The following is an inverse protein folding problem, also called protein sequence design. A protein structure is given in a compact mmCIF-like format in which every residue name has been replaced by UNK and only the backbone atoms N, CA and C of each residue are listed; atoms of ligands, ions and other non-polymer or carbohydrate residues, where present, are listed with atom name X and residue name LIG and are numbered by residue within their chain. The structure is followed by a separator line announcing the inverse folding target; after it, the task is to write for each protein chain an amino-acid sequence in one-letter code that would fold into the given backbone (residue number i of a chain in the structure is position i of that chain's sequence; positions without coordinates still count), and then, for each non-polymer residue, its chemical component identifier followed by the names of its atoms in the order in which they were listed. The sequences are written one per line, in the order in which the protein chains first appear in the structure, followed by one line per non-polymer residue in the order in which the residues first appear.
data_IF_356381529328
#
_entry.id   IF_356381529328
#
_cell.length_a   1.000
_cell.length_b   1.000
_cell.length_c   1.000
_cell.angle_alpha   90.00
_cell.angle_beta   90.00
_cell.angle_gamma   90.00
#
_symmetry.space_group_name_H-M   'P 1'
#
loop_
_entity.id
_entity.type
_entity.pdbx_description
1 polymer ?
#
# COMPACT_ATOMS: atom_id res chain seq x y z
N UNK A 1 -3.63 -22.87 23.04
CA UNK A 1 -4.25 -22.79 22.21
C UNK A 1 -3.14 -21.19 22.07
N UNK A 2 -2.96 -21.33 20.69
CA UNK A 2 -2.12 -20.14 19.95
C UNK A 2 -3.09 -18.85 20.34
N UNK A 3 -2.17 -17.78 20.84
CA UNK A 3 -3.03 -16.87 21.02
C UNK A 3 -3.21 -15.80 19.84
N UNK A 4 -4.37 -15.69 19.47
CA UNK A 4 -4.70 -14.66 18.14
C UNK A 4 -4.52 -13.54 18.16
N UNK A 5 -3.28 -13.20 17.32
CA UNK A 5 -2.60 -11.51 17.16
C UNK A 5 -3.43 -10.73 16.02
N UNK A 6 -3.15 -9.55 15.97
CA UNK A 6 -3.55 -8.76 14.80
C UNK A 6 -2.23 -9.42 13.43
N UNK A 7 -2.79 -8.98 12.39
CA UNK A 7 -1.38 -9.28 11.36
C UNK A 7 -1.53 -11.27 11.22
N UNK A 8 -2.10 -12.07 12.33
CA UNK A 8 -1.72 -13.20 11.79
C UNK A 8 -2.85 -13.83 10.44
N UNK A 9 -2.32 -14.73 9.94
CA UNK A 9 -2.65 -15.04 8.64
C UNK A 9 -3.08 -16.98 9.20
N UNK A 10 -4.55 -16.99 8.63
CA UNK A 10 -4.94 -18.37 9.27
C UNK A 10 -5.52 -18.72 8.06
N UNK A 11 -5.75 -19.63 7.57
CA UNK A 11 -6.93 -20.70 6.69
C UNK A 11 -8.02 -20.62 7.79
N UNK A 12 -9.38 -20.30 6.47
CA UNK A 12 -10.33 -19.62 7.18
C UNK A 12 -11.94 -20.58 6.96
N UNK A 13 -12.14 -21.78 7.40
CA UNK A 13 -13.27 -22.03 6.51
C UNK A 13 -15.00 -20.94 6.12
N UNK A 14 -14.77 -21.02 4.78
CA UNK A 14 -15.95 -20.57 3.62
C UNK A 14 -17.36 -20.48 4.46
N UNK A 15 -18.10 -19.53 4.08
CA UNK A 15 -19.79 -19.65 4.14
C UNK A 15 -20.10 -20.84 3.70
N UNK A 16 -20.94 -21.28 3.82
CA UNK A 16 -21.70 -22.49 3.48
C UNK A 16 -22.92 -21.80 2.58
N UNK A 17 -23.51 -20.70 3.49
CA UNK A 17 -24.61 -19.58 2.59
C UNK A 17 -24.33 -18.21 2.47
N UNK A 18 -23.01 -18.30 1.67
CA UNK A 18 -22.38 -17.50 0.74
C UNK A 18 -23.46 -16.68 -0.54
N UNK A 19 -23.85 -16.10 -0.51
CA UNK A 19 -24.46 -14.81 -1.83
C UNK A 19 -23.18 -14.44 -2.55
N UNK A 20 -23.95 -14.33 -3.86
CA UNK A 20 -22.69 -13.84 -5.08
C UNK A 20 -21.40 -14.14 -4.67
N UNK A 21 -20.60 -12.67 -4.58
CA UNK A 21 -19.48 -13.01 -4.92
C UNK A 21 -18.85 -12.96 -3.31
N UNK A 22 -19.39 -13.70 -2.27
CA UNK A 22 -18.61 -14.00 -0.85
C UNK A 22 -17.98 -15.67 -0.81
N UNK A 23 -17.03 -15.16 -0.20
CA UNK A 23 -16.19 -16.86 0.11
C UNK A 23 -16.52 -17.90 0.38
N UNK A 24 -16.89 -19.12 -0.73
CA UNK A 24 -17.24 -20.08 -0.16
C UNK A 24 -16.26 -21.32 0.08
N UNK A 25 -14.72 -20.72 -0.37
CA UNK A 25 -14.03 -21.86 -0.16
C UNK A 25 -13.51 -21.48 0.91
N UNK A 26 -12.83 -22.52 1.81
CA UNK A 26 -11.29 -22.47 2.31
C UNK A 26 -10.77 -21.15 1.70
N UNK A 27 -10.04 -20.37 2.60
CA UNK A 27 -8.78 -19.48 2.38
C UNK A 27 -8.37 -18.75 3.38
N UNK A 28 -6.97 -18.22 2.77
CA UNK A 28 -5.95 -17.84 3.54
C UNK A 28 -6.94 -16.19 3.94
N UNK A 29 -6.84 -15.52 5.36
CA UNK A 29 -7.55 -14.59 5.81
C UNK A 29 -6.35 -13.64 7.02
N UNK A 30 -6.59 -12.38 6.86
CA UNK A 30 -5.64 -11.96 7.82
C UNK A 30 -6.19 -11.17 8.71
N UNK A 31 -6.06 -11.43 10.15
CA UNK A 31 -6.53 -10.71 11.24
C UNK A 31 -6.60 -9.33 11.72
N UNK A 32 -7.42 -8.75 10.96
CA UNK A 32 -7.29 -7.14 11.05
C UNK A 32 -7.89 -6.86 12.75
N UNK A 33 -8.35 -7.29 13.37
CA UNK A 33 -8.85 -7.25 14.42
C UNK A 33 -7.76 -7.05 15.53
N UNK A 34 -8.12 -6.17 16.40
CA UNK A 34 -7.00 -5.55 17.68
C UNK A 34 -6.51 -6.65 18.50
N UNK A 35 -6.14 -6.66 19.09
CA UNK A 35 -5.25 -7.49 20.06
C UNK A 35 -6.20 -8.14 21.19
N UNK A 36 -6.69 -6.76 21.78
CA UNK A 36 -7.75 -6.36 22.85
C UNK A 36 -8.93 -7.45 22.67
N UNK A 37 -9.36 -7.15 21.18
CA UNK A 37 -10.77 -7.94 20.48
C UNK A 37 -10.69 -9.04 20.64
N UNK A 38 -9.22 -9.55 20.11
CA UNK A 38 -8.67 -10.73 19.54
C UNK A 38 -8.54 -11.93 21.17
N UNK A 39 -8.49 -11.40 22.09
CA UNK A 39 -8.39 -12.30 23.34
C UNK A 39 -9.69 -12.57 24.63
N UNK A 40 -11.05 -11.17 23.91
CA UNK A 40 -12.23 -11.41 25.01
C UNK A 40 -13.26 -12.21 23.85
N UNK A 41 -13.35 -11.55 22.59
CA UNK A 41 -14.51 -12.09 21.58
C UNK A 41 -14.11 -13.20 21.58
N UNK A 42 -15.60 -14.20 21.26
CA UNK A 42 -15.34 -15.40 20.42
C UNK A 42 -15.42 -15.49 18.80
N UNK A 43 -15.54 -13.92 18.34
CA UNK A 43 -15.58 -14.01 16.95
C UNK A 43 -14.10 -13.24 16.43
N UNK A 44 -13.43 -12.91 15.34
CA UNK A 44 -12.02 -11.91 14.62
C UNK A 44 -12.59 -11.26 13.35
N UNK A 45 -12.39 -9.72 13.39
CA UNK A 45 -12.53 -9.32 12.18
C UNK A 45 -11.59 -9.61 10.88
N UNK A 46 -11.70 -10.15 9.98
CA UNK A 46 -10.74 -10.45 8.86
C UNK A 46 -10.53 -10.17 7.96
N UNK A 47 -9.89 -9.83 6.83
CA UNK A 47 -9.50 -9.41 5.66
C UNK A 47 -9.06 -10.69 4.96
N UNK A 48 -10.04 -11.23 3.72
CA UNK A 48 -9.99 -11.91 2.51
C UNK A 48 -8.43 -11.93 1.98
N UNK A 49 -8.26 -13.48 1.78
CA UNK A 49 -6.82 -12.92 0.27
C UNK A 49 -7.56 -13.91 -0.72
N UNK A 50 -6.75 -13.35 -1.74
CA UNK A 50 -6.55 -14.13 -3.05
C UNK A 50 -5.60 -14.56 -3.50
N UNK A 51 -5.38 -15.83 -4.22
CA UNK A 51 -4.05 -16.17 -5.32
C UNK A 51 -4.16 -15.33 -6.62
N UNK A 52 -5.37 -14.87 -7.05
CA UNK A 52 -5.59 -13.85 -8.35
C UNK A 52 -5.03 -12.37 -8.04
N UNK A 53 -3.69 -12.67 -8.29
CA UNK A 53 -2.73 -11.40 -8.28
C UNK A 53 -2.72 -10.60 -10.21
N UNK A 54 -2.98 -11.31 -10.58
CA UNK A 54 -3.20 -10.89 -12.30
C UNK A 54 -3.91 -9.58 -12.55
N UNK A 55 -4.91 -9.21 -11.75
CA UNK A 55 -5.85 -8.49 -11.92
C UNK A 55 -5.08 -7.04 -11.41
N UNK A 56 -5.32 -5.59 -11.91
CA UNK A 56 -4.89 -4.50 -11.14
C UNK A 56 -4.91 -4.47 -9.76
N UNK A 57 -3.69 -3.83 -9.15
CA UNK A 57 -3.85 -3.60 -7.77
C UNK A 57 -4.55 -2.76 -7.48
N UNK A 58 -5.55 -2.39 -6.82
CA UNK A 58 -5.68 -1.23 -5.75
C UNK A 58 -5.60 -0.62 -4.81
N UNK A 59 -5.78 0.71 -4.67
CA UNK A 59 -5.13 1.41 -3.21
C UNK A 59 -5.25 0.58 -1.84
N UNK A 60 -6.44 0.17 -1.68
CA UNK A 60 -6.97 -1.11 -0.30
C UNK A 60 -6.63 -2.37 -0.83
N UNK A 61 -5.76 -2.51 -1.10
CA UNK A 61 -5.09 -3.79 -1.67
C UNK A 61 -3.41 -4.10 -1.54
N UNK A 62 -3.07 -4.89 -1.03
CA UNK A 62 -1.06 -5.47 -0.86
C UNK A 62 -1.21 -6.58 -1.88
N UNK A 63 0.09 -7.09 -2.01
CA UNK A 63 0.46 -8.41 -2.41
C UNK A 63 1.43 -8.87 -1.26
N UNK A 64 1.35 -10.25 -0.85
CA UNK A 64 2.05 -10.68 0.12
C UNK A 64 2.74 -12.25 -0.22
N UNK A 65 4.18 -12.66 -0.43
CA UNK A 65 4.73 -14.00 -0.52
C UNK A 65 4.83 -14.58 1.52
N UNK A 66 3.80 -15.59 0.36
CA UNK A 66 3.71 -16.57 1.99
C UNK A 66 4.42 -17.05 1.85
N UNK A 67 5.23 -17.78 2.29
CA UNK A 67 6.11 -18.63 2.86
C UNK A 67 5.76 -20.31 2.50
N UNK A 68 5.65 -21.18 1.18
CA UNK A 68 5.52 -22.23 0.95
C UNK A 68 4.16 -22.69 -0.15
N UNK A 69 3.58 -20.95 -0.30
CA UNK A 69 2.35 -20.65 -0.36
C UNK A 69 2.13 -20.03 -1.96
N UNK A 70 1.51 -19.52 -2.66
CA UNK A 70 1.13 -18.40 -4.29
C UNK A 70 1.60 -17.67 -3.80
N UNK A 71 1.75 -16.02 -4.34
CA UNK A 71 1.83 -14.86 -3.93
C UNK A 71 0.52 -14.59 -3.67
N UNK A 72 0.38 -13.85 -2.51
CA UNK A 72 -1.52 -13.53 -2.63
C UNK A 72 -1.59 -12.17 -2.34
N UNK A 73 -2.61 -11.75 -2.33
CA UNK A 73 -3.08 -10.17 -2.63
C UNK A 73 -4.21 -10.12 -1.44
N UNK A 74 -4.14 -9.54 0.00
CA UNK A 74 -4.88 -8.75 0.72
C UNK A 74 -5.99 -8.26 -0.08
N UNK A 75 -7.26 -8.30 0.58
CA UNK A 75 -8.24 -7.30 -0.28
C UNK A 75 -9.05 -6.84 1.41
N UNK A 76 -8.56 -5.58 1.85
CA UNK A 76 -9.10 -4.93 2.61
C UNK A 76 -10.44 -4.42 2.50
N UNK A 77 -11.06 -4.14 0.94
CA UNK A 77 -12.48 -3.80 0.99
C UNK A 77 -13.44 -5.33 1.39
N UNK A 78 -13.09 -6.14 1.26
CA UNK A 78 -13.65 -7.64 1.59
C UNK A 78 -13.20 -8.05 3.00
N UNK A 79 -13.68 -7.03 4.15
CA UNK A 79 -13.69 -7.74 5.34
C UNK A 79 -15.07 -8.33 5.89
N UNK A 80 -15.08 -8.81 6.83
CA UNK A 80 -15.56 -10.21 7.31
C UNK A 80 -15.81 -10.41 8.80
N UNK A 81 -16.81 -10.54 9.89
CA UNK A 81 -16.49 -11.21 11.26
C UNK A 81 -16.11 -12.59 11.14
N UNK A 82 -15.98 -13.31 11.53
CA UNK A 82 -15.87 -15.58 11.75
C UNK A 82 -15.99 -15.31 13.08
N UNK A 83 -16.04 -16.41 13.06
CA UNK A 83 -15.85 -17.27 14.55
C UNK A 83 -14.93 -18.15 15.11
N UNK A 84 -14.13 -17.49 15.86
CA UNK A 84 -12.39 -18.52 15.62
C UNK A 84 -12.38 -19.89 15.55
N UNK A 85 -13.65 -20.59 15.55
CA UNK A 85 -13.80 -21.95 15.40
C UNK A 85 -13.51 -22.35 13.78
N UNK A 86 -14.04 -21.22 13.03
CA UNK A 86 -14.01 -21.35 11.54
C UNK A 86 -12.29 -20.79 11.19
N UNK A 87 -11.30 -20.60 11.95
CA UNK A 87 -9.93 -20.44 11.62
C UNK A 87 -9.77 -21.75 12.24
N UNK A 88 -8.19 -22.19 10.83
CA UNK A 88 -7.41 -23.74 10.70
C UNK A 88 -6.00 -22.85 11.12
N UNK A 89 -5.08 -23.46 10.54
CA UNK A 89 -4.01 -23.69 10.83
C UNK A 89 -3.05 -22.21 10.02
N UNK A 90 -2.22 -21.69 11.32
CA UNK A 90 -1.89 -20.19 11.31
C UNK A 90 -1.05 -20.95 9.96
N UNK A 91 -0.80 -19.57 9.04
CA UNK A 91 0.61 -20.18 8.15
C UNK A 91 1.57 -19.06 7.92
N UNK A 92 1.13 -17.46 8.51
CA UNK A 92 2.01 -16.90 8.45
C UNK A 92 1.86 -15.55 9.57
N UNK A 93 2.84 -14.79 10.07
CA UNK A 93 2.49 -13.55 10.79
C UNK A 93 3.17 -12.46 10.04
N UNK A 94 2.04 -11.53 9.98
CA UNK A 94 2.87 -9.74 9.04
C UNK A 94 3.84 -9.60 10.36
N UNK A 95 5.11 -9.20 8.56
CA UNK A 95 6.23 -8.29 9.38
C UNK A 95 5.61 -6.79 9.84
N UNK A 96 6.23 -5.94 10.42
CA UNK A 96 6.25 -5.02 10.77
C UNK A 96 5.64 -3.99 9.61
N UNK A 97 6.37 -3.87 7.92
CA UNK A 97 6.36 -3.27 7.16
C UNK A 97 4.89 -3.49 6.57
N UNK A 98 4.52 -4.81 6.18
CA UNK A 98 3.26 -5.74 6.19
C UNK A 98 2.29 -5.26 6.84
N UNK A 99 2.03 -4.95 7.88
CA UNK A 99 1.11 -4.78 9.31
C UNK A 99 0.96 -2.64 9.05
N UNK A 100 1.87 -2.12 8.34
CA UNK A 100 1.76 -0.56 8.23
C UNK A 100 1.09 -0.61 6.66
N UNK A 101 1.57 -1.59 5.50
CA UNK A 101 0.66 -1.55 4.91
C UNK A 101 -0.95 -2.10 4.71
N UNK A 102 -1.31 -3.07 5.40
CA UNK A 102 -2.29 -3.50 6.14
C UNK A 102 -3.03 -2.37 6.59
N UNK A 103 -2.54 -1.31 7.62
CA UNK A 103 -3.13 -0.21 8.17
C UNK A 103 -3.43 0.83 7.33
N UNK A 104 -2.09 1.50 6.04
CA UNK A 104 -2.81 2.13 5.10
C UNK A 104 -3.94 1.61 4.09
N UNK A 105 -3.77 0.61 3.87
CA UNK A 105 -4.58 -0.32 2.59
C UNK A 105 -6.53 -0.25 3.70
N UNK A 106 -6.49 -0.53 4.83
CA UNK A 106 -7.86 -0.60 5.74
C UNK A 106 -8.03 0.95 5.73
N UNK A 107 -7.60 2.22 6.12
CA UNK A 107 -7.59 3.67 6.34
C UNK A 107 -7.94 4.00 4.94
N UNK A 108 -7.71 3.59 4.02
CA UNK A 108 -8.28 4.00 2.44
C UNK A 108 -9.70 3.60 2.43
N UNK A 109 -9.54 1.71 2.60
CA UNK A 109 -10.78 1.03 2.49
C UNK A 109 -11.94 1.47 3.10
N UNK A 110 -11.81 2.20 4.01
CA UNK A 110 -12.67 2.74 5.21
C UNK A 110 -12.99 4.17 4.80
N UNK A 111 -12.68 4.70 4.31
CA UNK A 111 -12.01 6.76 3.99
C UNK A 111 -11.80 7.09 5.09
N UNK A 112 -10.80 6.47 5.94
CA UNK A 112 -10.09 7.12 6.61
C UNK A 112 -9.00 7.42 6.79
N UNK A 113 -8.26 6.98 5.04
CA UNK A 113 -7.06 7.98 4.73
C UNK A 113 -7.63 9.84 4.96
N UNK A 114 -6.97 10.38 5.52
CA UNK A 114 -7.28 11.67 5.00
C UNK A 114 -6.93 11.86 3.62
N UNK A 115 -7.74 12.80 3.05
CA UNK A 115 -7.84 13.06 1.70
C UNK A 115 -6.03 13.87 1.29
N UNK A 116 -5.62 14.55 2.49
CA UNK A 116 -4.24 15.30 2.41
C UNK A 116 -3.70 13.93 1.63
N UNK A 117 -3.59 12.80 1.90
CA UNK A 117 -2.53 12.20 0.57
C UNK A 117 -3.03 11.82 -0.71
N UNK A 118 -4.08 12.61 -0.94
CA UNK A 118 -4.71 12.51 -2.72
C UNK A 118 -4.55 13.66 -3.32
N UNK A 119 -5.14 14.97 -2.05
CA UNK A 119 -4.75 16.10 -3.11
C UNK A 119 -3.18 16.87 -2.43
N UNK A 120 -2.95 16.13 -3.89
CA UNK A 120 -1.25 17.34 -3.92
C UNK A 120 -1.87 18.46 -4.02
N UNK A 121 -1.40 19.81 -3.16
CA UNK A 121 -1.98 21.13 -3.19
C UNK A 121 -2.57 21.13 -4.47
N UNK A 122 -3.80 21.79 -4.53
CA UNK A 122 -5.16 21.90 -5.90
C UNK A 122 -4.16 23.29 -5.96
N UNK A 123 -3.16 24.27 -5.51
CA UNK A 123 -2.52 25.35 -5.94
C UNK A 123 -1.63 24.97 -6.88
N UNK A 124 -0.98 23.78 -7.09
CA UNK A 124 -0.02 23.60 -8.01
C UNK A 124 0.09 22.77 -9.49
N UNK A 125 -1.65 23.01 -9.79
CA UNK A 125 -2.13 22.86 -11.19
C UNK A 125 -1.96 23.85 -11.75
N UNK A 126 -1.27 24.82 -11.93
CA UNK A 126 -1.08 26.02 -12.69
C UNK A 126 0.54 25.97 -12.97
N UNK A 127 1.40 25.51 -12.41
CA UNK A 127 2.47 25.49 -12.48
C UNK A 127 3.41 24.00 -12.34
N UNK A 128 2.90 22.95 -12.46
CA UNK A 128 3.58 21.86 -11.85
C UNK A 128 3.16 20.61 -13.23
N UNK A 129 1.91 21.14 -14.31
CA UNK A 129 2.46 20.44 -15.50
C UNK A 129 2.99 20.76 -16.31
N UNK A 130 3.28 22.35 -16.45
CA UNK A 130 4.67 22.28 -17.77
C UNK A 130 5.80 22.18 -17.64
N UNK A 131 6.08 21.78 -15.74
CA UNK A 131 7.18 21.10 -15.78
C UNK A 131 7.38 19.47 -16.15
N UNK A 132 6.50 18.72 -15.47
CA UNK A 132 6.44 17.56 -16.35
C UNK A 132 6.01 16.92 -17.38
N UNK A 133 5.71 17.87 -18.37
CA UNK A 133 5.43 18.27 -19.79
C UNK A 133 7.03 18.66 -20.72
N UNK A 134 7.74 19.99 -19.87
CA UNK A 134 8.98 19.74 -20.52
C UNK A 134 9.93 19.14 -20.04
N UNK A 135 9.78 18.21 -19.24
CA UNK A 135 10.84 17.36 -18.73
C UNK A 135 10.87 15.97 -19.56
N UNK A 136 9.49 15.97 -19.60
CA UNK A 136 9.11 14.63 -20.76
C UNK A 136 9.14 15.11 -22.37
N UNK A 137 9.41 16.14 -22.83
CA UNK A 137 9.32 16.54 -24.18
C UNK A 137 11.05 16.42 -24.31
N UNK A 138 11.95 16.50 -23.19
CA UNK A 138 13.70 16.57 -22.96
C UNK A 138 13.69 15.05 -22.78
N UNK A 139 13.15 14.34 -22.77
CA UNK A 139 12.89 12.62 -22.59
C UNK A 139 14.01 12.09 -20.82
N UNK A 140 13.36 13.50 -20.29
CA UNK A 140 13.89 13.06 -18.56
C UNK A 140 12.42 12.33 -17.71
N UNK A 141 12.57 11.39 -16.95
CA UNK A 141 11.46 10.97 -16.14
C UNK A 141 11.90 11.66 -14.77
N UNK A 142 10.46 11.41 -14.18
CA UNK A 142 10.69 11.97 -12.68
C UNK A 142 9.98 10.78 -12.07
N UNK A 143 10.48 10.42 -10.70
CA UNK A 143 9.91 9.61 -9.97
C UNK A 143 9.83 10.49 -8.49
N UNK A 144 8.52 10.58 -8.05
CA UNK A 144 8.47 10.86 -6.88
C UNK A 144 8.17 9.88 -5.53
N UNK A 145 8.82 9.16 -4.84
CA UNK A 145 8.71 8.36 -3.82
C UNK A 145 8.63 9.09 -2.25
N UNK A 146 7.17 8.83 -1.62
CA UNK A 146 6.65 9.34 -0.42
C UNK A 146 7.41 8.43 0.77
N UNK A 147 8.38 9.13 1.38
CA UNK A 147 8.31 8.90 2.79
C UNK A 147 7.90 9.24 4.02
N UNK A 148 6.91 8.13 4.45
CA UNK A 148 5.68 9.02 5.43
C UNK A 148 6.37 8.83 6.50
N UNK A 149 7.39 8.34 7.05
CA UNK A 149 8.15 8.27 8.50
C UNK A 149 8.94 9.23 8.78
N UNK A 150 9.54 10.04 7.70
CA UNK A 150 10.29 11.36 7.73
C UNK A 150 9.29 12.73 7.44
N UNK A 151 8.58 12.21 6.99
CA UNK A 151 7.78 13.77 6.26
C UNK A 151 8.52 14.42 5.33
N UNK A 152 9.27 13.62 4.41
CA UNK A 152 10.03 13.41 3.29
C UNK A 152 9.61 12.99 1.71
N UNK A 153 9.93 13.44 0.81
CA UNK A 153 9.34 12.86 -0.53
C UNK A 153 10.89 12.43 -1.15
N UNK A 154 10.95 11.40 -1.75
CA UNK A 154 12.45 11.21 -2.74
C UNK A 154 12.47 11.05 -3.72
N UNK A 155 12.64 12.09 -4.85
CA UNK A 155 12.93 12.82 -6.34
C UNK A 155 13.41 12.21 -6.40
N UNK A 156 13.50 11.68 -8.07
CA UNK A 156 14.79 11.03 -8.74
C UNK A 156 14.54 11.58 -9.80
N UNK A 157 15.28 12.28 -10.80
CA UNK A 157 15.24 12.50 -12.54
C UNK A 157 16.43 11.92 -12.85
N UNK A 158 15.84 11.35 -14.03
CA UNK A 158 16.62 10.61 -15.05
C UNK A 158 16.29 10.59 -16.46
N UNK A 159 17.41 10.40 -16.93
CA UNK A 159 17.80 10.60 -18.51
C UNK A 159 17.25 9.33 -19.01
N UNK A 160 16.85 7.91 -18.47
CA UNK A 160 16.85 7.21 -18.64
C UNK A 160 17.72 5.96 -19.40
N UNK A 161 19.19 6.52 -19.11
CA UNK A 161 20.69 5.33 -19.38
C UNK A 161 21.37 5.72 -18.47
N UNK A 162 21.97 6.26 -18.50
CA UNK A 162 23.36 6.20 -16.92
C UNK A 162 23.47 7.33 -15.91
N UNK A 163 22.73 8.39 -16.28
CA UNK A 163 22.50 8.83 -15.43
C UNK A 163 21.02 9.60 -14.00
N UNK A 164 21.29 9.49 -13.10
CA UNK A 164 20.32 9.89 -11.82
C UNK A 164 20.69 10.93 -11.28
N UNK A 165 19.66 11.54 -10.68
CA UNK A 165 19.51 12.17 -9.54
C UNK A 165 18.79 12.46 -8.70
N UNK A 166 18.81 11.97 -7.55
CA UNK A 166 18.00 11.35 -6.66
C UNK A 166 18.28 12.33 -5.23
N UNK A 167 17.04 13.30 -4.55
CA UNK A 167 17.48 13.96 -3.39
C UNK A 167 16.03 13.60 -2.63
N UNK A 168 16.02 13.78 -1.29
CA UNK A 168 15.13 13.82 -0.04
C UNK A 168 14.78 15.37 0.16
N UNK A 169 13.55 15.41 -0.09
CA UNK A 169 12.74 17.05 0.21
C UNK A 169 11.94 16.71 0.79
N UNK A 170 11.54 17.92 2.07
CA UNK A 170 10.67 17.72 3.03
C UNK A 170 8.83 17.81 2.34
N UNK A 171 8.51 17.21 2.73
CA UNK A 171 6.81 16.90 2.15
C UNK A 171 6.04 18.33 2.20
N UNK A 172 6.58 18.72 3.36
CA UNK A 172 5.52 20.08 3.97
C UNK A 172 6.07 21.50 2.99
N UNK A 173 5.61 21.88 2.20
CA UNK A 173 6.12 23.74 2.01
C UNK A 173 6.64 23.76 0.19
N UNK A 174 6.25 24.42 -0.51
CA UNK A 174 6.33 24.47 -1.86
C UNK A 174 7.44 24.39 -2.67
N UNK A 175 8.85 24.01 -2.27
CA UNK A 175 9.86 23.65 -2.42
C UNK A 175 9.95 22.12 -3.58
N UNK A 176 9.28 21.36 -3.52
CA UNK A 176 9.52 20.00 -4.85
C UNK A 176 9.44 20.63 -6.23
N UNK A 177 8.73 21.61 -6.73
CA UNK A 177 8.99 21.75 -8.06
C UNK A 177 9.96 22.81 -8.42
N UNK A 178 10.49 23.56 -7.22
CA UNK A 178 12.01 24.18 -7.39
C UNK A 178 12.85 23.16 -7.43
N UNK A 179 13.20 22.07 -6.67
CA UNK A 179 14.01 20.95 -6.18
C UNK A 179 13.74 20.23 -7.41
N UNK A 180 12.48 20.20 -8.60
CA UNK A 180 12.69 19.26 -9.57
C UNK A 180 13.36 20.35 -10.67
N UNK A 181 13.28 21.71 -10.53
CA UNK A 181 14.38 22.41 -11.74
C UNK A 181 15.30 22.41 -11.35
N UNK A 182 16.04 22.60 -10.20
CA UNK A 182 17.46 22.23 -10.04
C UNK A 182 18.11 21.17 -10.11
N UNK A 183 17.39 20.08 -9.71
CA UNK A 183 18.10 18.82 -10.30
C UNK A 183 18.34 18.73 -11.98
N UNK A 184 17.01 19.07 -12.10
CA UNK A 184 17.22 19.14 -14.07
C UNK A 184 18.01 20.01 -14.71
N UNK A 185 18.47 21.07 -14.06
CA UNK A 185 19.63 22.02 -14.52
C UNK A 185 21.41 21.12 -14.17
N UNK A 186 21.01 20.75 -12.80
CA UNK A 186 22.12 19.73 -12.66
C UNK A 186 22.56 18.56 -13.48
N UNK A 187 21.72 17.98 -13.88
CA UNK A 187 21.56 16.60 -14.98
C UNK A 187 22.11 17.55 -16.17
N UNK A 188 21.37 18.30 -16.94
CA UNK A 188 22.12 19.15 -18.04
C UNK A 188 23.41 19.63 -17.98
N UNK A 189 24.07 19.99 -16.71
CA UNK A 189 25.49 20.48 -16.44
C UNK A 189 26.20 18.92 -16.56
N UNK A 190 26.03 17.72 -16.34
CA UNK A 190 26.82 16.27 -16.18
C UNK A 190 26.57 16.06 -17.59
N UNK A 191 25.67 16.08 -18.10
CA UNK A 191 25.58 15.34 -19.77
C UNK A 191 26.16 15.94 -20.62
N UNK A 192 26.98 17.00 -20.39
CA UNK A 192 28.09 18.04 -21.51
C UNK A 192 29.35 17.39 -20.69
#
# INVERSE_FOLDING_TARGET
MNTIKRGDVFFCLGSPDAVGSEERKTRPVVIVQNNAGNASSPTVIVANMTTNTTRRLYPMQFDIDLPGHALSRVQCEQIRTVDKRRLRDKVYSLTEDELRKLDTCLAVSFGMARQDAQEGPQDARSGGDDIFLDLARKGLSVAVCPLPVLNQVNITVTDGKDVAITRNVAAAGGGIVDEIQDMKKALAEVAT
#
